data_IF_419211067605
#
_entry.id   IF_419211067605
#
_cell.length_a   1.000
_cell.length_b   1.000
_cell.length_c   1.000
_cell.angle_alpha   90.00
_cell.angle_beta   90.00
_cell.angle_gamma   90.00
#
_symmetry.space_group_name_H-M   'P 1'
#
loop_
_entity.id
_entity.type
_entity.pdbx_description
1 polymer ?
#
# COMPACT_ATOMS: atom_id res chain seq x y z
N UNK A 1 -2.00 -58.93 3.93
CA UNK A 1 -2.20 -57.79 4.95
C UNK A 1 -0.95 -57.20 4.96
N UNK A 2 -1.43 -55.66 3.79
CA UNK A 2 -0.71 -54.59 3.53
C UNK A 2 -1.44 -53.64 4.95
N UNK A 3 -0.20 -53.41 5.54
CA UNK A 3 -0.32 -52.22 6.57
C UNK A 3 -0.52 -50.62 6.01
N UNK A 4 -1.24 -49.76 6.38
CA UNK A 4 -1.54 -48.83 5.42
C UNK A 4 -0.81 -47.60 6.84
N UNK A 5 0.20 -47.26 5.85
CA UNK A 5 0.99 -46.15 6.28
C UNK A 5 0.04 -44.50 6.84
N UNK A 6 0.15 -44.36 8.63
CA UNK A 6 -0.77 -43.19 9.13
C UNK A 6 -0.14 -42.17 8.19
N UNK A 7 -1.58 -41.71 7.67
CA UNK A 7 -1.87 -40.36 7.00
C UNK A 7 -1.27 -39.06 8.11
N UNK A 8 -0.18 -38.85 7.99
CA UNK A 8 0.00 -37.65 8.79
C UNK A 8 -0.81 -36.03 8.98
N UNK A 9 -1.95 -36.06 9.36
CA UNK A 9 -3.11 -35.13 9.38
C UNK A 9 -2.19 -33.79 9.25
N UNK A 10 -1.49 -33.28 8.00
CA UNK A 10 -1.11 -31.86 8.42
C UNK A 10 -2.15 -31.00 8.61
N UNK A 11 -2.15 -30.90 10.38
CA UNK A 11 -2.53 -29.55 10.73
C UNK A 11 -1.74 -28.48 11.04
N UNK A 12 -2.21 -27.28 9.95
CA UNK A 12 -1.56 -25.90 10.36
C UNK A 12 -1.26 -25.56 11.70
N UNK A 13 -0.34 -25.44 12.31
CA UNK A 13 0.34 -25.43 13.34
C UNK A 13 0.53 -23.90 13.43
N UNK A 14 -0.45 -23.21 14.22
CA UNK A 14 -0.51 -21.67 14.07
C UNK A 14 0.83 -21.26 15.00
N UNK A 15 1.33 -22.02 15.81
CA UNK A 15 2.55 -21.34 16.69
C UNK A 15 3.40 -21.17 15.76
N UNK A 16 4.01 -22.39 14.67
CA UNK A 16 5.17 -21.68 13.73
C UNK A 16 4.91 -20.70 12.69
N UNK A 17 3.61 -20.41 12.72
CA UNK A 17 3.29 -18.89 11.84
C UNK A 17 4.31 -17.85 12.49
N UNK A 18 3.74 -17.70 13.84
CA UNK A 18 4.14 -16.39 14.58
C UNK A 18 6.10 -16.92 15.26
N UNK A 19 6.41 -17.79 15.16
CA UNK A 19 7.53 -18.09 16.19
C UNK A 19 8.96 -16.99 15.40
N UNK A 20 9.23 -16.76 16.32
CA UNK A 20 10.76 -15.64 16.25
C UNK A 20 11.63 -16.36 15.04
N UNK A 21 12.19 -15.37 14.20
CA UNK A 21 13.60 -15.78 13.76
C UNK A 21 14.90 -16.17 14.83
N UNK A 22 15.02 -17.25 14.72
CA UNK A 22 16.36 -18.15 15.30
C UNK A 22 17.50 -17.28 15.00
N UNK A 23 17.92 -16.13 15.81
CA UNK A 23 18.45 -15.88 15.84
C UNK A 23 20.16 -16.77 16.21
N UNK A 24 20.69 -17.48 14.82
CA UNK A 24 21.34 -18.47 14.26
C UNK A 24 22.48 -18.54 13.35
N UNK A 25 23.10 -17.98 13.20
CA UNK A 25 24.05 -18.39 11.95
C UNK A 25 23.72 -17.96 10.58
N UNK A 26 23.54 -16.82 10.03
CA UNK A 26 24.09 -16.61 8.91
C UNK A 26 25.55 -17.69 8.16
N UNK A 27 25.63 -18.96 7.87
CA UNK A 27 26.73 -19.31 6.54
C UNK A 27 25.27 -20.29 5.57
N UNK A 28 24.76 -19.83 4.27
CA UNK A 28 24.60 -20.91 3.33
C UNK A 28 23.71 -20.47 2.37
N UNK A 29 24.85 -20.12 1.90
CA UNK A 29 24.05 -19.27 -0.05
C UNK A 29 22.98 -20.17 -0.76
N UNK A 30 21.91 -19.93 0.03
CA UNK A 30 20.23 -19.95 -0.34
C UNK A 30 19.43 -18.59 -0.33
N UNK A 31 20.07 -17.94 -0.09
CA UNK A 31 18.48 -16.47 -0.20
C UNK A 31 19.41 -16.13 -0.97
N UNK A 32 18.46 -14.83 -1.83
CA UNK A 32 18.30 -14.13 -3.25
C UNK A 32 19.54 -13.03 -2.63
N UNK A 33 20.48 -12.74 -3.21
CA UNK A 33 21.28 -11.33 -2.81
C UNK A 33 21.09 -9.65 -3.24
N UNK A 34 21.22 -9.06 -2.56
CA UNK A 34 19.76 -8.04 -2.75
C UNK A 34 20.61 -7.63 -4.44
N UNK A 35 21.43 -7.83 -5.19
CA UNK A 35 21.36 -7.24 -6.42
C UNK A 35 20.75 -8.22 -7.16
N UNK A 36 20.10 -9.73 -7.05
CA UNK A 36 19.19 -10.39 -7.92
C UNK A 36 17.80 -10.09 -7.77
N UNK A 37 17.62 -8.98 -6.13
CA UNK A 37 16.28 -8.96 -5.48
C UNK A 37 16.16 -7.75 -6.42
N UNK A 38 16.83 -6.51 -6.55
CA UNK A 38 16.64 -5.62 -7.56
C UNK A 38 16.50 -6.04 -8.99
N UNK A 39 17.12 -7.25 -9.52
CA UNK A 39 17.18 -7.03 -10.59
C UNK A 39 15.50 -7.79 -10.65
N UNK A 40 15.21 -8.33 -10.07
CA UNK A 40 13.79 -9.30 -10.09
C UNK A 40 13.05 -8.24 -10.13
N UNK A 41 13.31 -6.75 -9.11
CA UNK A 41 12.30 -6.06 -9.07
C UNK A 41 12.06 -5.26 -10.57
N UNK A 42 13.32 -4.98 -10.77
CA UNK A 42 13.11 -4.14 -12.41
C UNK A 42 12.42 -4.86 -13.63
N UNK A 43 12.60 -6.20 -13.60
CA UNK A 43 12.16 -6.94 -14.24
C UNK A 43 10.71 -6.79 -14.04
N UNK A 44 10.40 -7.15 -12.86
CA UNK A 44 8.51 -6.99 -13.30
C UNK A 44 8.11 -5.92 -12.76
N UNK A 45 8.52 -4.62 -12.41
CA UNK A 45 8.09 -3.56 -12.87
C UNK A 45 8.27 -3.31 -14.07
N UNK A 46 8.83 -3.52 -14.68
CA UNK A 46 9.19 -3.16 -16.36
C UNK A 46 8.17 -4.12 -17.22
N UNK A 47 7.53 -5.17 -16.70
CA UNK A 47 6.82 -6.42 -17.29
C UNK A 47 5.37 -5.39 -16.64
N UNK A 48 4.93 -5.23 -15.42
CA UNK A 48 3.40 -4.73 -14.82
C UNK A 48 3.49 -3.32 -15.85
N UNK A 49 4.62 -2.53 -15.86
CA UNK A 49 4.19 -1.22 -16.74
C UNK A 49 4.40 -1.78 -18.36
N UNK A 50 4.07 -2.63 -18.93
CA UNK A 50 4.45 -2.79 -20.01
C UNK A 50 2.52 -2.03 -20.74
N UNK A 51 1.75 -2.45 -20.31
CA UNK A 51 0.36 -2.35 -20.86
C UNK A 51 0.18 -0.50 -20.83
N UNK A 52 0.76 0.29 -19.56
CA UNK A 52 0.78 1.42 -19.58
C UNK A 52 1.79 2.15 -19.94
N UNK A 53 2.88 1.64 -20.65
CA UNK A 53 3.98 2.02 -21.85
C UNK A 53 3.62 2.27 -22.64
N UNK A 54 2.87 0.83 -23.77
CA UNK A 54 2.14 0.44 -24.82
C UNK A 54 0.57 1.38 -25.31
N UNK A 55 0.23 2.05 -24.14
CA UNK A 55 -1.13 3.03 -24.71
C UNK A 55 -0.91 3.97 -23.78
N UNK A 56 -0.64 4.99 -25.18
CA UNK A 56 -0.85 6.89 -24.19
C UNK A 56 -2.19 6.82 -23.18
N UNK A 57 -3.07 6.05 -23.56
CA UNK A 57 -4.08 6.44 -23.01
C UNK A 57 -4.80 4.78 -21.89
N UNK A 58 -3.96 4.05 -21.35
CA UNK A 58 -4.41 3.05 -20.68
C UNK A 58 -5.64 2.99 -20.39
N UNK A 59 -6.51 1.95 -20.25
CA UNK A 59 -7.99 2.46 -20.43
C UNK A 59 -8.43 2.60 -18.95
N UNK A 60 -8.08 3.12 -18.25
CA UNK A 60 -8.92 3.43 -16.99
C UNK A 60 -9.71 4.79 -17.20
N UNK A 61 -10.52 4.38 -16.04
CA UNK A 61 -12.13 4.90 -16.18
C UNK A 61 -11.88 6.26 -16.47
N UNK A 62 -11.16 6.96 -15.48
CA UNK A 62 -11.32 8.79 -14.82
C UNK A 62 -9.82 8.97 -15.04
N UNK A 63 -8.72 8.30 -15.84
CA UNK A 63 -7.37 8.75 -16.08
C UNK A 63 -7.28 9.74 -17.29
N UNK A 64 -8.26 9.67 -18.47
CA UNK A 64 -8.36 10.49 -19.36
C UNK A 64 -9.14 12.11 -19.34
N UNK A 65 -9.80 11.63 -17.56
CA UNK A 65 -10.09 13.36 -17.34
C UNK A 65 -9.47 13.73 -16.24
N UNK A 66 -8.26 13.08 -15.63
CA UNK A 66 -7.10 13.17 -14.90
C UNK A 66 -6.05 13.93 -16.05
N UNK A 67 -5.68 13.71 -17.29
CA UNK A 67 -4.71 14.07 -18.07
C UNK A 67 -5.42 15.48 -19.04
N UNK A 68 -6.52 15.33 -19.29
CA UNK A 68 -7.34 16.82 -19.60
C UNK A 68 -7.21 17.76 -18.55
N UNK A 69 -7.63 17.60 -17.30
CA UNK A 69 -7.07 18.62 -16.63
C UNK A 69 -5.77 19.11 -16.26
N UNK A 70 -4.90 17.96 -16.24
CA UNK A 70 -3.62 18.64 -16.13
C UNK A 70 -2.74 18.98 -17.60
N UNK A 71 -3.55 19.08 -18.58
CA UNK A 71 -3.31 19.33 -19.86
C UNK A 71 -3.97 21.16 -19.60
N UNK A 72 -5.11 21.31 -19.30
CA UNK A 72 -5.25 22.98 -18.67
C UNK A 72 -4.50 22.99 -18.14
N UNK A 73 -3.95 23.01 -17.11
CA UNK A 73 -3.03 23.31 -15.97
C UNK A 73 -1.93 24.12 -16.42
N UNK A 74 -1.50 23.15 -17.66
CA UNK A 74 -0.47 23.18 -18.23
C UNK A 74 -0.03 24.04 -19.27
N UNK A 75 -1.52 24.33 -19.51
CA UNK A 75 -1.47 25.59 -20.91
C UNK A 75 -2.30 26.23 -20.33
N UNK A 76 -3.20 26.76 -19.68
CA UNK A 76 -4.12 27.71 -19.59
C UNK A 76 -3.47 29.06 -19.98
N UNK A 77 -2.74 29.25 -19.33
CA UNK A 77 -1.87 30.26 -19.71
C UNK A 77 -1.19 30.70 -21.00
N UNK A 78 -1.23 29.77 -22.20
CA UNK A 78 -0.60 29.88 -23.26
C UNK A 78 -1.72 29.59 -24.31
N UNK A 79 -2.88 29.10 -24.01
CA UNK A 79 -3.79 28.52 -25.00
C UNK A 79 -5.27 29.41 -24.98
N UNK A 80 -5.38 30.26 -25.40
CA UNK A 80 -6.68 31.43 -26.24
C UNK A 80 -7.57 30.71 -25.58
N UNK A 81 -8.15 29.32 -26.74
CA UNK A 81 -9.01 28.61 -26.82
C UNK A 81 -9.34 27.59 -25.37
N UNK A 82 -8.67 27.76 -24.56
CA UNK A 82 -8.46 26.98 -23.09
C UNK A 82 -8.83 28.26 -21.95
N UNK A 83 -8.57 29.29 -22.46
CA UNK A 83 -8.47 30.58 -21.41
C UNK A 83 -10.00 31.03 -21.65
N UNK A 84 -11.04 30.72 -22.58
CA UNK A 84 -12.19 30.90 -22.71
C UNK A 84 -13.30 30.20 -22.08
N UNK A 85 -12.78 28.74 -21.76
CA UNK A 85 -13.81 27.69 -21.03
C UNK A 85 -13.38 27.61 -19.34
N UNK A 86 -12.29 27.85 -19.17
CA UNK A 86 -11.78 27.10 -17.95
C UNK A 86 -10.93 28.26 -17.26
N UNK A 87 -11.02 28.82 -15.58
CA UNK A 87 -10.09 29.14 -14.72
C UNK A 87 -9.69 28.53 -13.61
N UNK A 88 -8.71 28.96 -13.54
CA UNK A 88 -7.74 28.05 -12.67
C UNK A 88 -8.19 28.80 -11.03
N UNK A 89 -8.31 27.71 -10.25
CA UNK A 89 -8.62 28.24 -8.92
C UNK A 89 -7.88 27.47 -7.94
N UNK A 90 -6.99 27.48 -7.41
CA UNK A 90 -6.31 26.90 -6.17
C UNK A 90 -6.85 26.63 -4.85
N UNK A 91 -7.11 25.52 -4.34
CA UNK A 91 -7.52 25.88 -3.00
C UNK A 91 -6.91 24.88 -2.37
N UNK A 92 -6.72 24.56 -0.78
CA UNK A 92 -6.24 23.75 0.08
C UNK A 92 -6.95 22.49 -0.15
N UNK A 93 -6.97 21.46 -0.77
CA UNK A 93 -7.96 20.50 -1.21
C UNK A 93 -6.88 19.03 -1.00
N UNK A 94 -7.32 17.93 -0.57
CA UNK A 94 -6.90 16.70 -1.01
C UNK A 94 -6.59 16.34 -2.17
N UNK A 95 -6.36 15.40 -3.11
CA UNK A 95 -6.15 14.82 -4.35
C UNK A 95 -5.55 15.69 -5.12
N UNK A 96 -4.22 16.44 -5.05
CA UNK A 96 -3.87 17.06 -6.11
C UNK A 96 -2.33 17.05 -6.45
N UNK A 97 -2.00 15.62 -6.31
CA UNK A 97 -0.24 14.74 -6.51
C UNK A 97 -0.28 15.37 -7.90
N UNK A 98 -0.84 14.32 -8.68
CA UNK A 98 -1.37 15.04 -10.25
C UNK A 98 -1.27 16.26 -10.70
N UNK A 99 -2.10 17.00 -10.16
CA UNK A 99 -2.16 18.70 -10.06
C UNK A 99 -0.37 19.52 -10.21
N UNK A 100 -0.27 18.89 -9.01
CA UNK A 100 1.63 19.21 -8.38
C UNK A 100 2.92 18.69 -9.00
N UNK A 101 2.45 17.69 -9.97
CA UNK A 101 3.46 16.78 -10.70
C UNK A 101 3.59 17.09 -11.77
N UNK A 102 2.62 16.68 -12.64
CA UNK A 102 2.09 16.26 -14.24
C UNK A 102 1.95 17.73 -14.97
N UNK A 103 1.57 18.42 -14.38
CA UNK A 103 1.93 19.95 -15.25
C UNK A 103 3.56 20.45 -15.17
N UNK A 104 4.61 20.16 -14.17
CA UNK A 104 5.76 20.15 -14.15
C UNK A 104 6.27 19.57 -15.49
N UNK A 105 6.02 18.20 -15.00
CA UNK A 105 6.38 17.14 -16.07
C UNK A 105 6.05 17.33 -17.84
N UNK A 106 5.11 18.05 -17.92
CA UNK A 106 4.98 18.43 -19.65
C UNK A 106 5.65 19.58 -19.88
N UNK A 107 5.96 20.17 -19.20
CA UNK A 107 7.22 21.22 -19.48
C UNK A 107 8.40 20.21 -20.22
N UNK A 108 8.55 19.61 -20.17
CA UNK A 108 9.96 18.60 -20.50
C UNK A 108 9.19 17.19 -21.49
N UNK A 109 8.49 16.79 -21.43
CA UNK A 109 7.90 15.78 -21.97
C UNK A 109 6.26 15.68 -22.84
N UNK A 110 5.54 15.14 -23.30
CA UNK A 110 3.73 15.82 -23.76
C UNK A 110 3.47 14.71 -22.07
N UNK A 111 1.68 15.51 -22.44
CA UNK A 111 1.09 15.13 -21.54
C UNK A 111 0.87 13.81 -21.35
N UNK A 112 1.07 12.54 -22.76
CA UNK A 112 0.86 11.31 -22.20
C UNK A 112 2.32 10.72 -21.82
N UNK A 113 3.63 10.75 -21.96
CA UNK A 113 4.25 10.18 -21.17
C UNK A 113 4.17 11.29 -19.85
N UNK A 114 4.23 12.30 -19.81
CA UNK A 114 4.11 12.46 -17.94
C UNK A 114 3.48 11.70 -17.13
N UNK A 115 2.02 11.62 -17.86
CA UNK A 115 1.23 10.38 -17.10
C UNK A 115 1.88 9.11 -16.98
N UNK A 116 1.96 8.62 -17.80
CA UNK A 116 2.51 7.41 -17.93
C UNK A 116 3.74 7.58 -17.07
N UNK A 117 4.53 8.28 -16.43
CA UNK A 117 5.31 8.10 -15.59
C UNK A 117 5.32 8.08 -14.25
N UNK A 118 4.03 8.85 -14.15
CA UNK A 118 2.95 9.00 -13.07
C UNK A 118 2.49 7.58 -12.47
N UNK A 119 2.07 7.22 -13.66
CA UNK A 119 1.57 5.67 -13.56
C UNK A 119 2.02 4.53 -13.06
N UNK A 120 3.81 4.59 -13.38
CA UNK A 120 4.74 3.75 -13.33
C UNK A 120 5.23 4.59 -11.73
N UNK A 121 5.59 5.54 -11.59
CA UNK A 121 6.30 5.75 -10.48
C UNK A 121 5.11 5.52 -9.17
N UNK A 122 4.14 5.17 -9.50
CA UNK A 122 2.26 4.74 -8.49
C UNK A 122 3.41 3.33 -8.47
N UNK A 123 3.44 2.04 -9.36
CA UNK A 123 3.75 0.94 -9.09
C UNK A 123 5.50 0.77 -8.25
N UNK A 124 5.95 1.42 -8.68
CA UNK A 124 7.45 1.37 -8.42
C UNK A 124 7.29 1.74 -7.00
N UNK A 125 6.74 2.84 -6.01
CA UNK A 125 6.07 3.19 -4.87
C UNK A 125 5.74 2.20 -4.08
N UNK A 126 4.50 1.56 -4.81
CA UNK A 126 3.72 0.76 -3.61
C UNK A 126 4.80 -0.90 -3.47
N UNK A 127 5.37 -0.89 -3.97
CA UNK A 127 6.08 -2.62 -4.16
C UNK A 127 7.36 -1.92 -3.53
N UNK A 128 8.14 -0.83 -3.71
CA UNK A 128 9.56 -0.48 -3.35
C UNK A 128 9.37 -0.26 -1.74
N UNK A 129 7.83 0.68 -1.46
CA UNK A 129 7.15 0.43 -0.04
C UNK A 129 7.00 -0.54 0.57
N UNK A 130 6.34 -1.19 0.02
CA UNK A 130 5.98 -2.71 0.68
C UNK A 130 7.42 -3.66 1.13
N UNK A 131 8.45 -3.41 -0.08
CA UNK A 131 9.93 -4.32 0.26
C UNK A 131 10.48 -3.68 1.57
N UNK A 132 10.29 -2.01 1.80
CA UNK A 132 11.26 -1.51 2.42
C UNK A 132 10.46 -1.79 3.60
N UNK A 133 9.49 -1.64 4.02
CA UNK A 133 8.36 -1.61 5.21
C UNK A 133 8.86 -3.21 5.56
N UNK A 134 8.96 -4.57 4.76
CA UNK A 134 9.77 -5.85 4.97
C UNK A 134 10.89 -5.71 6.15
N UNK A 135 11.78 -5.09 5.37
CA UNK A 135 13.19 -4.79 5.11
C UNK A 135 13.69 -4.59 6.90
N UNK A 136 12.54 -3.01 7.29
CA UNK A 136 12.35 -2.52 8.69
C UNK A 136 12.00 -3.44 9.74
N UNK A 137 10.57 -4.35 9.03
CA UNK A 137 10.24 -5.38 10.01
C UNK A 137 10.89 -6.69 10.31
N UNK A 138 11.97 -6.77 9.06
CA UNK A 138 12.16 -8.41 9.52
C UNK A 138 14.04 -8.27 9.67
N UNK A 139 14.89 -6.87 9.36
CA UNK A 139 16.06 -6.97 9.59
C UNK A 139 16.78 -7.43 8.19
N UNK A 140 15.72 -7.96 6.87
CA UNK A 140 16.61 -8.02 5.67
C UNK A 140 16.09 -8.34 4.18
N UNK A 141 16.22 -8.10 3.46
CA UNK A 141 15.79 -8.06 2.02
C UNK A 141 15.14 -9.35 1.85
N UNK A 142 13.81 -9.26 1.03
CA UNK A 142 13.35 -10.39 0.58
C UNK A 142 12.77 -10.11 -0.39
N UNK A 143 12.79 -11.52 -1.29
CA UNK A 143 12.16 -11.48 -2.85
C UNK A 143 10.24 -11.92 -2.28
N UNK A 144 9.72 -12.03 -1.13
CA UNK A 144 8.14 -11.97 -1.17
C UNK A 144 7.54 -10.81 -1.92
N UNK A 145 7.74 -9.67 -0.92
CA UNK A 145 6.92 -8.64 -1.08
C UNK A 145 6.79 -8.29 -3.23
N UNK A 146 7.93 -9.23 -3.86
CA UNK A 146 7.65 -9.20 -5.39
C UNK A 146 6.58 -10.03 -5.58
N UNK A 147 6.04 -10.85 -4.85
CA UNK A 147 4.19 -11.50 -5.08
C UNK A 147 3.06 -10.51 -5.20
N UNK A 148 3.27 -9.10 -4.73
CA UNK A 148 2.19 -8.51 -4.75
C UNK A 148 2.52 -7.55 -5.68
N UNK A 149 3.31 -7.93 -7.15
CA UNK A 149 3.30 -6.59 -8.24
C UNK A 149 2.08 -6.70 -9.26
N UNK A 150 1.28 -8.43 -8.81
CA UNK A 150 0.15 -8.82 -9.81
C UNK A 150 -1.07 -7.52 -8.94
N UNK A 151 -1.46 -7.32 -7.94
CA UNK A 151 -2.39 -6.34 -7.31
C UNK A 151 -1.87 -5.31 -7.28
N UNK A 152 -1.20 -4.62 -8.21
CA UNK A 152 -0.96 -3.17 -8.52
C UNK A 152 -2.33 -3.07 -9.66
N UNK A 153 -2.28 -4.06 -10.43
CA UNK A 153 -3.82 -3.64 -11.36
C UNK A 153 -4.63 -4.70 -10.33
N UNK A 154 -5.52 -3.57 -9.79
CA UNK A 154 -6.91 -3.93 -9.04
C UNK A 154 -7.86 -3.17 -9.49
N UNK A 155 -8.74 -3.16 -9.30
CA UNK A 155 -9.99 -2.48 -9.50
C UNK A 155 -9.91 -0.76 -9.00
N UNK A 156 -9.42 -0.77 -8.27
CA UNK A 156 -9.52 0.55 -7.85
C UNK A 156 -8.36 1.54 -8.40
N UNK A 157 -7.11 0.85 -9.08
CA UNK A 157 -5.99 1.26 -10.14
C UNK A 157 -7.64 1.35 -11.31
N UNK A 158 -7.88 0.17 -11.98
CA UNK A 158 -8.93 0.70 -13.11
C UNK A 158 -9.72 1.50 -13.40
N UNK A 159 -10.33 1.80 -12.49
CA UNK A 159 -11.04 3.27 -11.82
C UNK A 159 -10.31 4.42 -12.18
N UNK A 160 -9.12 4.53 -11.77
CA UNK A 160 -8.34 5.41 -12.33
C UNK A 160 -8.21 6.85 -10.91
N UNK A 161 -8.45 6.23 -9.50
CA UNK A 161 -7.87 6.90 -8.36
C UNK A 161 -6.46 7.03 -8.25
N UNK A 162 -5.48 7.21 -8.99
CA UNK A 162 -4.14 7.74 -9.08
C UNK A 162 -3.85 8.11 -7.87
N UNK A 163 -4.12 9.48 -7.64
CA UNK A 163 -3.88 9.88 -6.24
C UNK A 163 -3.68 9.31 -5.41
N UNK A 164 -4.78 8.66 -4.73
CA UNK A 164 -4.85 7.56 -3.92
C UNK A 164 -3.80 6.54 -4.13
N UNK A 165 -3.69 5.77 -5.24
CA UNK A 165 -2.61 4.62 -5.43
C UNK A 165 -1.17 5.11 -5.28
N UNK A 166 -1.12 6.58 -5.65
CA UNK A 166 0.29 7.30 -5.04
C UNK A 166 0.69 7.22 -3.83
N UNK A 167 -0.33 7.63 -3.04
CA UNK A 167 -0.48 7.74 -1.53
C UNK A 167 -0.33 6.40 -0.85
N UNK A 168 -0.96 5.52 -1.32
CA UNK A 168 -0.67 3.99 -0.78
C UNK A 168 1.20 3.83 -0.90
N UNK A 169 1.67 3.85 -1.86
CA UNK A 169 3.18 4.07 -2.51
C UNK A 169 3.75 4.80 -0.46
N UNK A 170 3.37 6.70 -0.87
CA UNK A 170 4.18 6.75 0.26
C UNK A 170 3.72 6.47 1.48
N UNK A 171 2.47 6.03 1.86
CA UNK A 171 2.10 5.44 3.48
C UNK A 171 2.70 4.34 3.74
N UNK A 172 3.39 3.65 2.63
CA UNK A 172 4.33 2.29 3.14
C UNK A 172 5.77 2.67 3.49
N UNK A 173 5.90 3.74 2.76
CA UNK A 173 7.40 4.36 2.79
C UNK A 173 7.29 4.89 4.13
N UNK A 174 6.23 5.75 4.67
CA UNK A 174 6.19 6.49 5.89
C UNK A 174 6.23 5.42 6.82
N UNK A 175 5.43 4.47 6.73
CA UNK A 175 5.31 3.28 8.13
C UNK A 175 6.52 2.69 7.97
N UNK A 176 7.16 2.32 6.81
CA UNK A 176 8.91 1.69 6.85
C UNK A 176 9.75 3.20 8.19
N UNK A 177 9.95 4.10 7.73
CA UNK A 177 10.45 4.97 7.86
C UNK A 177 10.27 5.02 9.57
N UNK A 178 8.97 4.98 10.20
CA UNK A 178 8.92 4.93 11.10
C UNK A 178 8.98 3.71 11.94
N UNK A 179 8.91 2.25 11.28
CA UNK A 179 9.76 1.21 11.90
C UNK A 179 10.95 1.50 12.16
N UNK A 180 11.99 1.71 11.34
CA UNK A 180 13.21 2.08 11.21
C UNK A 180 13.67 3.15 12.14
N UNK A 181 12.87 4.44 12.73
CA UNK A 181 13.29 5.34 13.01
C UNK A 181 12.55 5.21 14.79
N UNK A 182 11.78 4.00 15.30
CA UNK A 182 11.13 4.13 16.04
C UNK A 182 12.03 4.05 17.48
N UNK A 183 13.21 3.52 17.30
CA UNK A 183 13.88 3.48 18.32
C UNK A 183 14.68 4.86 18.54
N UNK A 184 14.79 5.95 17.75
CA UNK A 184 15.86 6.91 17.25
C UNK A 184 14.75 8.26 18.21
N UNK A 185 15.29 9.08 18.78
CA UNK A 185 14.91 10.41 19.03
C UNK A 185 13.58 11.20 18.89
N UNK A 186 12.22 11.07 19.92
CA UNK A 186 11.12 11.45 19.30
C UNK A 186 10.96 12.84 18.26
N UNK A 187 11.76 13.99 18.41
CA UNK A 187 11.55 15.16 17.32
C UNK A 187 11.99 14.28 15.99
N UNK A 188 12.81 13.56 15.68
CA UNK A 188 13.03 13.27 14.65
C UNK A 188 12.34 12.24 13.96
N UNK A 189 11.63 11.60 14.49
CA UNK A 189 10.40 10.47 14.41
C UNK A 189 9.32 11.00 14.22
N UNK A 190 8.85 12.39 14.87
CA UNK A 190 8.02 13.13 14.92
C UNK A 190 7.36 14.01 13.51
N UNK A 191 8.74 14.36 13.04
CA UNK A 191 9.45 15.18 11.79
C UNK A 191 8.93 14.86 10.84
N UNK A 192 9.64 13.20 10.32
CA UNK A 192 9.65 12.41 9.70
C UNK A 192 8.08 11.93 8.82
N UNK A 193 7.12 11.45 10.43
CA UNK A 193 6.20 11.56 10.21
C UNK A 193 5.23 12.32 9.88
N UNK A 194 5.27 13.65 9.85
CA UNK A 194 4.77 15.20 9.68
C UNK A 194 5.19 15.19 8.23
N UNK A 195 6.17 14.67 7.83
CA UNK A 195 6.09 15.23 6.56
C UNK A 195 5.60 14.69 5.85
N UNK A 196 5.79 12.75 6.01
CA UNK A 196 4.68 12.20 5.47
C UNK A 196 3.46 12.38 5.28
N UNK A 197 2.33 12.65 6.52
CA UNK A 197 1.17 13.09 6.41
C UNK A 197 0.93 14.32 5.99
N UNK A 198 1.89 15.51 6.04
CA UNK A 198 1.48 16.60 4.56
C UNK A 198 1.72 16.11 3.37
N UNK A 199 2.73 15.21 3.00
CA UNK A 199 2.70 14.54 1.32
C UNK A 199 1.34 14.01 0.95
N UNK A 200 1.11 13.18 1.90
CA UNK A 200 -0.28 12.01 2.02
C UNK A 200 -1.36 12.98 1.83
N UNK A 201 -1.94 14.34 2.61
CA UNK A 201 -2.53 14.80 2.69
C UNK A 201 -3.07 15.31 0.94
N UNK A 202 -1.92 15.93 0.65
CA UNK A 202 -1.54 16.20 -0.84
C UNK A 202 -1.66 15.18 -1.73
N UNK A 203 -1.26 13.58 -1.79
CA UNK A 203 -1.49 12.47 -2.19
C UNK A 203 -3.33 12.59 -2.33
N UNK A 204 -3.62 12.09 -1.35
CA UNK A 204 -5.35 11.81 -1.11
C UNK A 204 -5.19 12.06 0.48
N UNK A 205 -6.57 12.06 0.81
CA UNK A 205 -7.35 12.13 2.93
C UNK A 205 -7.13 11.00 3.00
N UNK A 206 -7.65 9.84 2.31
CA UNK A 206 -7.87 8.33 2.85
C UNK A 206 -6.10 8.48 2.36
N UNK A 207 -5.33 8.29 1.73
CA UNK A 207 -3.83 8.13 2.36
C UNK A 207 -3.50 7.71 3.37
N UNK A 208 -4.07 9.40 4.33
CA UNK A 208 -3.42 10.01 5.26
C UNK A 208 -4.45 9.05 6.50
N UNK A 209 -5.30 8.65 6.26
CA UNK A 209 -5.98 7.48 6.85
C UNK A 209 -5.45 6.12 6.87
N UNK A 210 -4.90 5.54 5.73
CA UNK A 210 -4.31 4.20 5.43
C UNK A 210 -2.99 4.57 6.32
N UNK A 211 -1.84 5.35 5.96
CA UNK A 211 -0.95 5.92 7.00
C UNK A 211 -1.28 5.57 8.84
N UNK A 212 -2.51 6.15 9.48
CA UNK A 212 -2.94 6.03 9.87
C UNK A 212 -3.37 4.67 10.81
N UNK A 213 -3.47 3.63 9.83
CA UNK A 213 -3.96 2.44 10.37
C UNK A 213 -2.86 1.63 10.29
N UNK A 214 -1.88 2.21 9.64
CA UNK A 214 -0.84 1.21 9.85
C UNK A 214 0.62 1.88 10.80
N UNK A 215 0.21 3.08 11.20
CA UNK A 215 1.05 3.40 12.55
C UNK A 215 0.63 3.04 13.66
N UNK A 216 -1.40 2.77 14.08
CA UNK A 216 -1.92 2.67 14.62
C UNK A 216 -1.55 1.45 15.22
N UNK A 217 -1.71 0.34 14.37
CA UNK A 217 -1.65 -0.90 13.86
C UNK A 217 0.11 -1.26 15.00
N UNK A 218 1.36 -0.81 14.12
CA UNK A 218 2.64 -1.01 15.01
C UNK A 218 2.15 -0.66 16.06
N UNK A 219 1.85 0.98 16.34
CA UNK A 219 1.85 1.21 18.05
C UNK A 219 1.10 0.81 19.00
N UNK A 220 0.10 -0.15 18.64
CA UNK A 220 -0.48 -1.13 19.69
C UNK A 220 0.31 -2.55 20.06
N UNK A 221 0.52 -2.93 18.61
CA UNK A 221 1.57 -4.11 18.80
C UNK A 221 2.84 -4.10 19.79
N UNK A 222 3.52 -2.49 19.60
CA UNK A 222 4.47 -2.09 20.56
C UNK A 222 3.89 -2.71 22.18
N UNK A 223 2.98 -1.60 21.85
CA UNK A 223 2.54 -1.55 23.68
C UNK A 223 1.94 -2.90 24.64
N UNK A 224 2.09 -4.20 23.43
CA UNK A 224 1.26 -5.42 23.85
C UNK A 224 3.07 -6.13 24.33
N UNK A 225 4.26 -5.79 23.85
CA UNK A 225 5.80 -5.86 23.78
C UNK A 225 6.09 -5.12 25.04
N UNK A 226 5.36 -3.99 25.42
CA UNK A 226 6.43 -3.54 26.53
C UNK A 226 6.49 -4.00 27.95
N UNK A 227 7.02 -4.31 29.33
CA UNK A 227 7.02 -4.08 30.69
C UNK A 227 5.84 -3.59 30.91
N UNK A 228 5.64 -4.18 32.36
CA UNK A 228 4.42 -3.16 33.22
C UNK A 228 4.71 -1.93 33.96
N UNK A 229 6.55 -1.97 33.85
CA UNK A 229 6.94 -0.79 34.43
C UNK A 229 7.48 0.18 33.51
N UNK A 230 7.06 0.04 32.30
CA UNK A 230 7.36 1.23 30.71
C UNK A 230 5.75 1.52 30.52
N UNK A 231 4.79 1.02 31.04
CA UNK A 231 3.37 0.95 30.44
C UNK A 231 3.50 2.72 30.15
N UNK A 232 3.01 3.28 31.30
CA UNK A 232 3.16 4.60 31.31
C UNK A 232 4.55 5.50 30.07
N UNK A 233 5.07 5.43 30.49
CA UNK A 233 5.96 6.41 29.04
C UNK A 233 5.68 5.60 27.73
N UNK A 234 4.89 4.20 27.92
CA UNK A 234 4.82 3.53 27.03
C UNK A 234 3.74 4.26 25.74
N UNK A 235 2.69 4.63 27.03
CA UNK A 235 1.43 5.18 26.78
C UNK A 235 1.57 6.70 26.15
N UNK A 236 2.47 7.22 26.75
CA UNK A 236 2.79 8.90 26.41
C UNK A 236 3.50 9.00 25.09
N UNK A 237 4.40 8.20 24.69
CA UNK A 237 5.05 7.51 23.69
C UNK A 237 3.97 7.32 22.39
N UNK A 238 2.90 6.57 22.91
CA UNK A 238 1.97 6.30 21.92
C UNK A 238 0.88 7.03 21.46
N UNK A 239 0.85 7.89 22.47
CA UNK A 239 -0.44 9.41 21.91
C UNK A 239 0.64 10.23 21.65
N UNK A 240 1.75 10.31 20.99
CA UNK A 240 2.83 11.70 20.47
C UNK A 240 2.60 11.37 19.31
N UNK A 241 2.11 10.05 19.37
CA UNK A 241 2.26 9.64 17.80
C UNK A 241 1.14 10.39 16.79
N UNK A 242 0.37 10.88 17.34
CA UNK A 242 -1.12 11.69 16.95
C UNK A 242 -0.50 12.99 15.96
N UNK A 243 0.49 13.54 17.15
CA UNK A 243 1.04 14.95 17.04
C UNK A 243 1.29 15.28 15.42
N UNK A 244 1.97 14.20 14.54
CA UNK A 244 2.02 14.65 13.12
C UNK A 244 1.03 14.44 12.24
N UNK A 245 -0.36 14.07 12.60
CA UNK A 245 -1.38 14.19 12.27
C UNK A 245 -2.33 15.56 12.24
N UNK A 246 -1.99 16.98 12.95
CA UNK A 246 -2.39 17.64 13.59
C UNK A 246 -1.99 18.89 12.80
N UNK A 247 -1.14 19.17 11.28
CA UNK A 247 -1.09 19.49 10.41
C UNK A 247 -2.43 19.55 9.63
N UNK A 248 -2.44 18.02 9.35
CA UNK A 248 -3.08 17.84 8.26
C UNK A 248 -4.71 18.11 8.69
N UNK A 249 -4.90 18.36 9.91
CA UNK A 249 -6.18 18.90 10.53
C UNK A 249 -6.47 20.15 10.15
N UNK A 250 -5.50 21.07 10.39
CA UNK A 250 -5.20 22.11 10.04
C UNK A 250 -5.25 22.67 8.89
N UNK A 251 -4.79 21.78 7.67
CA UNK A 251 -4.75 21.84 6.00
C UNK A 251 -6.74 21.62 5.93
N UNK A 252 -7.15 20.37 6.55
CA UNK A 252 -8.85 20.38 6.02
C UNK A 252 -9.64 21.47 6.75
N UNK A 253 -9.28 21.89 7.93
CA UNK A 253 -9.98 22.86 8.02
C UNK A 253 -10.27 24.43 7.27
N UNK A 254 -9.25 24.10 6.47
CA UNK A 254 -9.20 25.70 5.80
C UNK A 254 -9.75 25.26 3.99
N UNK A 255 -9.85 23.44 3.91
CA UNK A 255 -10.16 22.86 2.56
C UNK A 255 -12.11 22.89 2.22
N UNK A 256 -12.02 23.64 1.60
CA UNK A 256 -13.72 23.38 1.23
C UNK A 256 -14.62 22.33 1.27
N UNK A 257 -13.81 20.96 1.24
CA UNK A 257 -13.91 19.48 1.11
C UNK A 257 -14.86 19.52 2.23
N UNK A 258 -14.59 20.09 3.50
CA UNK A 258 -16.12 20.68 4.41
C UNK A 258 -16.87 20.51 4.28
N UNK A 259 -17.34 21.70 3.42
CA UNK A 259 -18.32 21.52 2.87
C UNK A 259 -19.70 21.18 2.51
N UNK A 260 -18.68 19.59 2.36
CA UNK A 260 -19.41 18.33 1.96
C UNK A 260 -19.49 17.62 2.95
N UNK A 261 -19.49 17.97 4.53
CA UNK A 261 -19.58 17.54 5.59
C UNK A 261 -20.67 16.76 6.16
N UNK A 262 -22.01 16.83 5.42
CA UNK A 262 -23.34 16.64 5.24
C UNK A 262 -22.96 15.38 4.57
N UNK A 263 -22.78 15.01 3.82
CA UNK A 263 -22.53 13.25 2.41
C UNK A 263 -21.64 12.16 3.08
N UNK A 264 -22.92 11.59 4.03
CA UNK A 264 -22.21 10.51 4.34
C UNK A 264 -23.14 9.26 3.96
N UNK A 265 -22.87 7.77 3.89
CA UNK A 265 -23.86 6.95 3.46
C UNK A 265 -23.45 5.66 3.68
N UNK A 266 -24.01 4.89 4.57
CA UNK A 266 -24.11 3.54 4.91
C UNK A 266 -24.34 2.50 3.74
N UNK A 267 -23.86 1.64 3.13
CA UNK A 267 -24.45 0.63 2.70
C UNK A 267 -23.33 -0.87 2.31
N UNK A 268 -23.98 -1.48 2.93
CA UNK A 268 -23.29 -2.67 3.02
C UNK A 268 -23.17 -3.72 2.32
N UNK A 269 -23.26 -2.97 0.87
CA UNK A 269 -22.81 -4.23 -0.51
C UNK A 269 -21.56 -3.17 -0.92
N UNK A 270 -21.03 -2.42 -0.79
CA UNK A 270 -19.99 -1.99 -1.19
C UNK A 270 -19.02 -1.85 0.22
N UNK A 271 -19.20 -3.02 0.97
CA UNK A 271 -18.20 -3.53 2.06
C UNK A 271 -18.02 -5.32 1.35
N UNK A 272 -18.84 -6.10 0.16
CA UNK A 272 -18.46 -7.23 -0.44
C UNK A 272 -17.72 -6.45 -1.44
N UNK A 273 -18.04 -5.82 -2.37
CA UNK A 273 -17.31 -5.28 -3.31
C UNK A 273 -15.69 -4.83 -2.86
N UNK A 274 -15.52 -4.34 -1.77
CA UNK A 274 -14.41 -3.66 -1.62
C UNK A 274 -13.21 -4.87 -1.39
N UNK A 275 -13.87 -5.94 -1.26
CA UNK A 275 -13.27 -7.21 -0.82
C UNK A 275 -12.22 -7.33 -2.48
N UNK A 276 -13.80 -7.66 -3.38
CA UNK A 276 -13.63 -8.30 -4.52
C UNK A 276 -12.93 -7.25 -5.71
N UNK A 277 -12.48 -5.73 -5.37
CA UNK A 277 -11.89 -4.71 -5.85
C UNK A 277 -10.35 -4.73 -5.95
N UNK A 278 -10.20 -5.76 -4.19
CA UNK A 278 -8.82 -6.01 -4.32
C UNK A 278 -7.69 -7.26 -5.42
N UNK A 279 -8.53 -7.56 -5.77
CA UNK A 279 -8.40 -8.71 -6.92
C UNK A 279 -8.89 -8.38 -8.11
N UNK A 280 -10.20 -7.95 -8.83
CA UNK A 280 -10.81 -7.91 -9.57
C UNK A 280 -10.03 -6.85 -10.99
N UNK A 281 -9.99 -7.28 -11.46
CA UNK A 281 -9.06 -7.18 -13.17
C UNK A 281 -10.06 -7.21 -14.62
N UNK A 282 -9.94 -6.72 -15.59
CA UNK A 282 -10.32 -6.99 -16.76
C UNK A 282 -10.63 -8.40 -17.16
N UNK A 283 -10.68 -9.27 -16.53
CA UNK A 283 -11.05 -10.93 -16.54
C UNK A 283 -11.29 -11.06 -15.14
N UNK A 284 -12.39 -11.68 -14.55
CA UNK A 284 -12.52 -12.26 -13.07
C UNK A 284 -12.29 -13.48 -12.91
N UNK A 285 -12.31 -14.39 -13.83
CA UNK A 285 -11.51 -15.40 -14.57
C UNK A 285 -9.89 -15.72 -13.79
N UNK A 286 -9.61 -14.97 -14.42
CA UNK A 286 -7.81 -14.70 -14.51
C UNK A 286 -7.20 -14.84 -13.06
N UNK A 287 -8.13 -13.13 -12.44
CA UNK A 287 -7.79 -12.89 -11.41
C UNK A 287 -8.41 -13.78 -10.00
N UNK A 288 -9.58 -14.82 -10.05
CA UNK A 288 -9.40 -15.56 -9.31
C UNK A 288 -8.81 -16.88 -9.35
N UNK A 289 -9.07 -16.99 -10.37
CA UNK A 289 -7.17 -17.95 -10.80
C UNK A 289 -5.40 -17.88 -10.46
N UNK A 290 -5.51 -16.75 -10.22
CA UNK A 290 -4.01 -16.10 -10.01
C UNK A 290 -4.27 -16.14 -8.34
N UNK A 291 -5.18 -15.83 -7.53
CA UNK A 291 -5.43 -15.43 -6.45
C UNK A 291 -5.53 -17.16 -5.80
N UNK A 292 -6.49 -17.85 -6.09
CA UNK A 292 -6.38 -19.13 -6.21
C UNK A 292 -4.73 -19.48 -5.50
N UNK A 293 -4.45 -19.42 -6.47
CA UNK A 293 -3.08 -20.22 -6.76
C UNK A 293 -1.77 -19.83 -6.02
N UNK A 294 -1.82 -18.34 -5.37
CA UNK A 294 -0.99 -17.27 -4.51
C UNK A 294 -1.61 -17.89 -2.84
N UNK A 295 -3.06 -18.06 -3.07
CA UNK A 295 -3.59 -18.20 -1.84
C UNK A 295 -3.10 -20.05 -1.24
N UNK A 296 -3.47 -21.08 -2.29
CA UNK A 296 -2.93 -22.34 -2.27
C UNK A 296 -1.59 -22.24 -1.95
N UNK A 297 -0.48 -21.90 -2.98
CA UNK A 297 0.74 -21.40 -2.12
C UNK A 297 1.16 -21.03 -1.21
N UNK A 298 0.29 -19.97 -0.53
CA UNK A 298 1.04 -19.30 0.92
C UNK A 298 0.26 -20.45 1.93
N UNK A 299 -0.95 -21.67 1.79
CA UNK A 299 -1.31 -22.27 2.58
C UNK A 299 -0.63 -23.83 2.65
N UNK A 300 0.29 -24.28 1.37
CA UNK A 300 1.13 -25.14 1.65
C UNK A 300 2.50 -24.72 2.35
N UNK A 301 3.09 -23.29 1.72
CA UNK A 301 3.83 -23.14 2.54
C UNK A 301 3.85 -23.02 4.39
N UNK A 302 2.62 -22.40 4.53
CA UNK A 302 2.43 -22.39 5.68
C UNK A 302 2.51 -23.43 6.58
N UNK A 303 1.98 -24.89 6.26
CA UNK A 303 1.63 -25.77 6.06
C UNK A 303 3.12 -26.40 6.47
N UNK A 304 3.84 -26.45 5.94
CA UNK A 304 5.49 -26.91 5.75
C UNK A 304 6.64 -26.23 6.82
N UNK A 305 5.72 -24.92 7.26
CA UNK A 305 6.54 -23.87 8.03
C UNK A 305 7.58 -23.33 7.30
N UNK A 306 7.20 -22.76 6.12
CA UNK A 306 8.33 -22.10 5.74
C UNK A 306 7.76 -20.27 5.64
N UNK A 307 6.26 -20.45 5.57
CA UNK A 307 5.77 -19.51 5.66
C UNK A 307 5.32 -18.81 7.31
N UNK A 308 6.15 -17.55 7.33
CA UNK A 308 6.03 -16.96 8.87
C UNK A 308 5.10 -15.31 8.63
N UNK A 309 4.11 -14.84 9.53
CA UNK A 309 3.92 -13.96 9.78
C UNK A 309 4.34 -12.97 11.27
N UNK A 310 4.74 -11.92 10.61
CA UNK A 310 5.04 -10.47 11.40
C UNK A 310 4.15 -10.49 12.44
N UNK A 311 3.96 -10.17 13.81
CA UNK A 311 2.59 -9.84 14.60
C UNK A 311 1.96 -8.81 14.15
N UNK A 312 3.03 -7.61 13.94
CA UNK A 312 1.94 -6.66 13.30
C UNK A 312 1.37 -6.70 12.58
N UNK A 313 1.29 -7.72 11.33
CA UNK A 313 0.26 -8.17 10.28
C UNK A 313 -0.96 -8.31 11.03
N UNK A 314 -0.90 -9.00 11.88
CA UNK A 314 -2.10 -9.22 13.05
C UNK A 314 -2.92 -7.95 13.32
N UNK A 315 -2.68 -6.99 13.88
CA UNK A 315 -2.73 -5.55 14.09
C UNK A 315 -3.10 -4.36 12.90
N UNK A 316 -2.31 -5.07 11.92
CA UNK A 316 -3.43 -4.37 10.66
C UNK A 316 -4.06 -4.89 9.91
N UNK A 317 -4.16 -5.90 10.57
CA UNK A 317 -5.33 -6.61 9.95
C UNK A 317 -6.84 -6.74 10.78
N UNK A 318 -6.40 -6.66 11.69
CA UNK A 318 -8.04 -6.33 13.57
C UNK A 318 -7.96 -4.75 12.81
N UNK A 319 -7.10 -3.83 13.10
CA UNK A 319 -7.30 -2.27 12.94
C UNK A 319 -7.81 -1.93 11.59
N UNK A 320 -7.24 -2.02 10.48
CA UNK A 320 -8.04 -2.41 8.98
C UNK A 320 -9.39 -2.86 9.08
N UNK A 321 -9.95 -4.28 9.47
CA UNK A 321 -11.20 -4.62 9.50
C UNK A 321 -12.29 -3.80 10.61
N UNK A 322 -11.61 -3.59 11.89
CA UNK A 322 -12.33 -2.14 12.75
C UNK A 322 -12.58 -0.81 11.56
N UNK A 323 -11.86 -0.25 10.85
CA UNK A 323 -11.92 0.79 10.46
C UNK A 323 -12.84 0.30 8.97
N UNK A 324 -12.28 -0.69 8.16
CA UNK A 324 -13.27 -0.92 7.40
C UNK A 324 -14.98 -1.41 7.30
N UNK A 325 -15.25 -2.12 8.47
CA UNK A 325 -16.80 -1.94 8.81
C UNK A 325 -17.16 -0.64 9.44
N UNK A 326 -16.47 -0.05 10.07
CA UNK A 326 -16.94 1.42 10.22
C UNK A 326 -16.92 2.36 8.92
N UNK A 327 -16.01 2.53 8.35
CA UNK A 327 -15.91 3.55 7.15
C UNK A 327 -17.23 3.08 5.94
N UNK A 328 -17.82 4.66 6.04
CA UNK A 328 -19.61 4.82 4.94
C UNK A 328 -18.92 4.21 3.72
N UNK A 329 -19.79 4.15 2.95
CA UNK A 329 -19.49 3.80 1.29
C UNK A 329 -19.44 5.11 0.82
N UNK A 330 -20.12 6.15 0.89
CA UNK A 330 -19.96 7.81 0.34
C UNK A 330 -19.16 8.37 1.73
N UNK A 331 -18.16 9.25 1.35
CA UNK A 331 -17.58 10.12 2.37
C UNK A 331 -17.22 11.27 1.84
N UNK A 332 -17.82 12.72 2.11
CA UNK A 332 -18.01 14.26 1.45
C UNK A 332 -18.49 13.98 0.36
N UNK A 333 -19.55 13.64 0.02
CA UNK A 333 -20.05 13.04 -1.34
C UNK A 333 -19.27 12.82 -2.27
N UNK A 334 -18.21 11.88 -1.88
CA UNK A 334 -17.22 11.00 -2.67
C UNK A 334 -17.56 9.50 -2.21
N UNK A 335 -18.11 8.74 -3.53
CA UNK A 335 -18.25 7.23 -3.37
C UNK A 335 -16.77 6.56 -3.14
N UNK A 336 -16.78 5.32 -2.93
CA UNK A 336 -16.03 4.09 -2.78
C UNK A 336 -15.19 4.51 -1.79
N UNK A 337 -15.65 5.01 -1.01
CA UNK A 337 -14.92 5.37 0.66
C UNK A 337 -14.08 3.89 1.22
N UNK A 338 -15.29 3.22 1.85
CA UNK A 338 -14.67 1.65 2.14
C UNK A 338 -13.74 0.91 1.04
N UNK A 339 -14.21 1.17 -0.08
CA UNK A 339 -13.96 0.14 -0.86
C UNK A 339 -12.53 0.18 -1.48
N UNK A 340 -11.72 1.28 -1.29
CA UNK A 340 -10.68 1.58 -1.20
C UNK A 340 -9.62 0.83 -0.26
N UNK A 341 -9.84 1.02 1.02
CA UNK A 341 -9.35 0.55 1.92
C UNK A 341 -8.55 -0.86 1.62
N UNK A 342 -9.12 -1.77 1.33
CA UNK A 342 -8.81 -3.48 1.24
C UNK A 342 -7.77 -3.57 0.88
N UNK A 343 -7.52 -3.02 -0.45
CA UNK A 343 -5.99 -2.69 -1.36
C UNK A 343 -4.87 -2.61 -0.44
N UNK A 344 -5.09 -1.66 0.39
CA UNK A 344 -4.09 -0.86 1.16
C UNK A 344 -3.17 -2.06 1.98
N UNK A 345 -4.24 -2.39 2.62
CA UNK A 345 -4.25 -3.23 3.85
C UNK A 345 -3.46 -4.49 3.15
N UNK A 346 -4.35 -5.28 1.84
CA UNK A 346 -3.60 -6.11 1.32
C UNK A 346 -1.60 -6.23 1.30
N UNK A 347 -1.29 -4.73 0.44
CA UNK A 347 0.17 -4.67 0.56
C UNK A 347 0.84 -4.42 1.64
N UNK A 348 0.18 -3.91 2.36
CA UNK A 348 0.95 -3.73 4.20
C UNK A 348 0.89 -5.35 4.82
N UNK A 349 -0.17 -6.00 4.99
CA UNK A 349 -0.23 -7.42 4.82
C UNK A 349 0.59 -8.37 4.18
N UNK A 350 1.51 -8.19 2.90
CA UNK A 350 1.97 -8.79 2.12
C UNK A 350 3.71 -8.51 2.81
N UNK A 351 3.81 -7.39 3.24
CA UNK A 351 4.88 -6.54 3.54
C UNK A 351 5.10 -7.50 5.20
N UNK A 352 4.06 -7.62 5.38
CA UNK A 352 4.33 -8.30 7.11
C UNK A 352 4.54 -9.97 6.97
N UNK A 353 4.66 -10.77 5.63
CA UNK A 353 4.91 -12.06 5.41
C UNK A 353 6.62 -12.57 5.03
N UNK A 354 6.52 -13.22 5.50
CA UNK A 354 8.29 -14.10 5.37
C UNK A 354 8.67 -15.35 4.65
N UNK A 355 8.56 -15.68 3.75
CA UNK A 355 8.97 -17.04 3.43
C UNK A 355 10.28 -17.51 3.30
N UNK A 356 10.65 -18.41 3.97
CA UNK A 356 12.03 -19.13 4.22
C UNK A 356 12.23 -19.83 2.65
N UNK A 357 13.42 -19.18 1.75
CA UNK A 357 12.99 -19.68 0.54
C UNK A 357 14.30 -20.76 0.55
N UNK A 358 15.10 -21.27 1.93
CA UNK A 358 16.28 -22.40 1.34
C UNK A 358 15.67 -23.36 1.12
N UNK A 359 14.50 -24.13 1.45
CA UNK A 359 14.30 -25.22 0.83
C UNK A 359 14.18 -25.11 -1.14
N UNK A 360 14.73 -26.25 -1.56
CA UNK A 360 15.28 -26.29 -2.69
C UNK A 360 13.74 -26.22 -4.06
N UNK A 361 12.92 -26.51 -3.26
CA UNK A 361 11.00 -26.80 -4.02
C UNK A 361 10.55 -25.34 -4.26
N UNK A 362 10.97 -24.65 -2.78
CA UNK A 362 10.29 -23.60 -2.75
C UNK A 362 11.05 -22.24 -3.83
N UNK A 363 12.71 -21.92 -3.80
CA UNK A 363 13.42 -21.65 -4.65
C UNK A 363 13.00 -21.67 -6.02
N UNK A 364 12.75 -23.27 -6.62
CA UNK A 364 12.11 -23.52 -8.00
C UNK A 364 10.89 -23.17 -8.25
N UNK A 365 9.63 -22.79 -7.08
CA UNK A 365 8.59 -22.85 -7.62
C UNK A 365 8.53 -20.97 -7.36
N UNK A 366 9.10 -20.10 -6.84
CA UNK A 366 9.16 -18.14 -6.70
C UNK A 366 10.17 -18.21 -8.52
N UNK A 367 11.01 -18.90 -9.11
CA UNK A 367 11.14 -18.42 -9.97
C UNK A 367 11.01 -19.22 -11.09
N UNK A 368 10.35 -20.37 -11.24
CA UNK A 368 9.75 -20.65 -12.17
C UNK A 368 8.12 -20.21 -12.39
#
# INVERSE_FOLDING_TARGET
MATAAPFKRLTLDLAKLFSPHPAGRARGSADFSAPQIAVLFAVLALITSIPVITSPLPPLEDYANHLARMSVIANLGHDPNLARFYELQWEIVPNLMMDLTVPWLVRIMNIYAAGQLFLISTFVLIISGAMTLHRALYGRWSVLPLIAFPLLYNRVFLIGVTNYQFGIGIALWGLAAWVALRERALPLRLIVATVFVLVLFFCHLFAVGVYGVGLLAFELWRLTTLERRDLKRGLLDFLATGLPFLPALLLLSRSPILNHMAGFEWESTGKIDGIAFTIEVYSDIIAFMLTGAVVLGAIWAARRGYLRFHPVGLFVLGVGALVYLALPRMLFDTYMADQRLPIALAFMTVACLHLDVRPRSVRRGFVA
#
